data_IF_505158326849
#
_entry.id   IF_505158326849
#
_cell.length_a   1.000
_cell.length_b   1.000
_cell.length_c   1.000
_cell.angle_alpha   90.00
_cell.angle_beta   90.00
_cell.angle_gamma   90.00
#
_symmetry.space_group_name_H-M   'P 1'
#
loop_
_entity.id
_entity.type
_entity.pdbx_description
1 polymer ?
#
# COMPACT_ATOMS: atom_id res chain seq x y z
N UNK A 1 -10.94 -33.53 56.14
CA UNK A 1 -9.40 -33.21 56.34
C UNK A 1 -9.22 -32.31 54.72
N UNK A 2 -10.06 -30.69 54.86
CA UNK A 2 -9.53 -29.80 55.72
C UNK A 2 -8.14 -29.51 54.84
N UNK A 3 -7.91 -28.43 54.26
CA UNK A 3 -7.49 -27.08 54.41
C UNK A 3 -7.45 -26.13 53.07
N UNK A 4 -8.06 -25.13 53.49
CA UNK A 4 -8.62 -24.15 52.26
C UNK A 4 -7.20 -23.16 52.65
N UNK A 5 -7.47 -22.64 51.57
CA UNK A 5 -6.01 -21.42 51.74
C UNK A 5 -6.66 -20.47 51.07
N UNK A 6 -7.24 -19.20 51.14
CA UNK A 6 -7.56 -18.08 50.67
C UNK A 6 -6.80 -17.13 50.56
N UNK A 7 -6.28 -16.73 49.37
CA UNK A 7 -5.28 -15.46 49.72
C UNK A 7 -5.75 -13.96 48.64
N UNK A 8 -6.80 -13.27 49.03
CA UNK A 8 -6.99 -12.50 48.12
C UNK A 8 -5.31 -11.16 47.97
N UNK A 9 -4.90 -10.41 46.82
CA UNK A 9 -4.05 -9.62 46.93
C UNK A 9 -4.21 -8.67 46.17
N UNK A 10 -5.39 -7.22 46.63
CA UNK A 10 -5.56 -6.35 46.46
C UNK A 10 -4.19 -5.59 46.19
N UNK A 11 -3.84 -5.14 44.71
CA UNK A 11 -2.57 -4.30 44.29
C UNK A 11 -3.70 -2.84 43.95
N UNK A 12 -3.67 -2.17 45.20
CA UNK A 12 -3.74 -0.51 45.13
C UNK A 12 -3.32 0.17 43.95
N UNK A 13 -4.20 1.10 43.59
CA UNK A 13 -4.08 2.43 42.68
C UNK A 13 -2.98 3.14 43.02
N UNK A 14 -1.78 3.35 42.39
CA UNK A 14 -0.90 4.68 42.99
C UNK A 14 -0.69 5.79 41.93
N UNK A 15 -1.89 6.42 42.19
CA UNK A 15 -1.79 8.16 41.58
C UNK A 15 0.08 8.54 41.31
N UNK A 16 0.21 8.60 40.07
CA UNK A 16 1.55 9.76 39.72
C UNK A 16 1.25 10.82 39.51
N UNK A 17 1.08 11.83 40.70
CA UNK A 17 0.98 13.05 40.30
C UNK A 17 1.75 14.05 39.58
N UNK A 18 1.84 14.82 38.99
CA UNK A 18 2.67 15.71 37.82
C UNK A 18 3.33 17.04 39.29
N UNK A 19 4.30 17.03 39.34
CA UNK A 19 4.93 17.82 40.66
C UNK A 19 6.03 17.98 39.68
N UNK A 20 6.38 19.53 38.75
CA UNK A 20 7.82 20.57 38.66
C UNK A 20 7.35 21.00 37.50
N UNK A 21 6.23 22.38 38.37
CA UNK A 21 6.47 23.63 37.80
C UNK A 21 7.67 24.86 37.94
N UNK A 22 8.79 24.70 37.91
CA UNK A 22 9.65 25.87 38.32
C UNK A 22 9.52 27.02 37.36
N UNK A 23 9.01 28.07 38.15
CA UNK A 23 9.43 29.23 38.07
C UNK A 23 11.01 29.96 37.81
N UNK A 24 11.43 30.62 36.76
CA UNK A 24 12.28 31.42 36.82
C UNK A 24 12.42 32.72 35.83
N UNK A 25 11.96 33.77 36.42
CA UNK A 25 11.18 34.80 35.75
C UNK A 25 12.37 35.12 34.69
N UNK A 26 12.41 35.68 33.40
CA UNK A 26 13.68 37.02 32.83
C UNK A 26 12.15 37.50 31.77
N UNK A 27 12.05 38.78 31.87
CA UNK A 27 11.72 39.99 30.62
C UNK A 27 12.56 40.28 30.06
N UNK A 28 12.03 40.14 28.44
CA UNK A 28 12.51 40.85 27.78
C UNK A 28 11.85 40.77 26.71
N UNK A 29 10.67 42.12 26.16
CA UNK A 29 9.69 42.27 25.11
C UNK A 29 10.49 42.36 23.40
N UNK A 30 10.33 41.39 23.11
CA UNK A 30 10.11 41.58 21.05
C UNK A 30 8.77 41.47 20.46
N UNK A 31 8.43 42.93 20.34
CA UNK A 31 7.46 43.05 19.16
C UNK A 31 7.93 42.29 17.83
N UNK A 32 7.13 41.64 17.48
CA UNK A 32 7.55 41.86 15.97
C UNK A 32 5.87 41.99 15.86
N UNK A 33 5.33 42.56 14.64
CA UNK A 33 4.18 43.08 13.98
C UNK A 33 5.09 42.98 12.55
N UNK A 34 4.04 42.76 11.68
CA UNK A 34 4.01 42.32 10.15
C UNK A 34 3.94 43.75 9.33
N UNK A 35 5.18 43.38 8.75
CA UNK A 35 5.35 44.97 7.77
C UNK A 35 4.55 44.21 6.36
N UNK A 36 3.81 44.88 6.33
CA UNK A 36 2.81 44.69 4.65
C UNK A 36 4.06 45.38 3.78
N UNK A 37 4.00 45.10 2.90
CA UNK A 37 4.78 46.14 1.67
C UNK A 37 3.70 45.77 0.67
N UNK A 38 3.03 46.34 0.59
CA UNK A 38 2.19 46.92 -0.91
C UNK A 38 2.61 47.32 -1.90
N UNK A 39 3.05 46.40 -3.14
CA UNK A 39 3.56 47.25 -3.85
C UNK A 39 2.16 46.95 -5.75
N UNK A 40 1.61 47.91 -5.70
CA UNK A 40 0.50 48.16 -6.57
C UNK A 40 1.66 48.25 -8.07
N UNK A 41 1.24 47.67 -9.34
CA UNK A 41 1.89 48.48 -10.48
C UNK A 41 1.00 47.79 -11.84
N UNK A 42 0.23 48.79 -11.53
CA UNK A 42 -0.61 49.43 -12.76
C UNK A 42 -0.91 48.62 -14.55
N UNK A 43 -2.08 48.00 -14.60
CA UNK A 43 -2.31 48.23 -15.96
C UNK A 43 -1.16 48.51 -17.20
N UNK A 44 -1.39 47.93 -18.55
CA UNK A 44 -1.37 48.49 -19.66
C UNK A 44 -2.38 47.47 -20.32
N UNK A 45 -3.43 47.89 -20.99
CA UNK A 45 -4.27 47.82 -21.74
C UNK A 45 -3.83 47.42 -23.42
N UNK A 46 -3.89 46.59 -24.13
CA UNK A 46 -3.43 46.27 -25.64
C UNK A 46 -4.81 45.43 -26.11
N UNK A 47 -5.54 46.10 -26.59
CA UNK A 47 -6.78 45.53 -27.65
C UNK A 47 -6.47 45.80 -28.94
N UNK A 48 -6.09 44.84 -29.99
CA UNK A 48 -6.15 45.00 -31.28
C UNK A 48 -7.63 44.41 -31.34
N UNK A 49 -8.33 45.27 -31.90
CA UNK A 49 -10.01 44.69 -32.71
C UNK A 49 -9.95 44.54 -34.21
N UNK A 50 -9.45 43.60 -35.28
CA UNK A 50 -9.66 43.67 -36.51
C UNK A 50 -9.91 41.86 -36.65
N UNK A 51 -11.19 41.91 -37.66
CA UNK A 51 -12.06 42.02 -38.84
C UNK A 51 -12.59 40.53 -38.57
N UNK A 52 -14.06 40.54 -39.05
CA UNK A 52 -14.75 39.70 -39.88
C UNK A 52 -14.27 39.40 -41.10
N UNK A 53 -14.13 37.97 -41.03
CA UNK A 53 -14.45 37.30 -42.41
C UNK A 53 -14.99 35.44 -42.08
N UNK A 54 -16.58 36.09 -42.50
CA UNK A 54 -17.22 34.62 -42.27
C UNK A 54 -16.49 34.38 -43.52
N UNK A 55 -15.64 32.58 -43.41
CA UNK A 55 -16.29 31.67 -44.88
C UNK A 55 -16.80 30.94 -44.02
N UNK A 56 -18.06 30.90 -44.92
CA UNK A 56 -18.62 29.34 -44.72
C UNK A 56 -17.96 28.52 -45.76
N UNK A 57 -17.54 27.22 -44.93
CA UNK A 57 -17.46 25.77 -45.98
C UNK A 57 -17.55 24.82 -44.55
N UNK A 58 -18.98 24.42 -45.33
CA UNK A 58 -19.07 23.15 -44.73
C UNK A 58 -18.41 22.17 -44.63
N UNK A 59 -18.19 21.67 -43.53
CA UNK A 59 -17.21 20.14 -43.29
C UNK A 59 -18.00 19.45 -42.26
N UNK A 60 -18.14 18.22 -43.18
CA UNK A 60 -19.00 16.97 -42.58
C UNK A 60 -18.14 16.54 -41.14
N UNK A 61 -18.78 16.88 -39.95
CA UNK A 61 -18.30 16.15 -38.93
C UNK A 61 -18.47 14.42 -38.96
N UNK A 62 -17.28 14.15 -38.93
CA UNK A 62 -17.15 12.62 -38.78
C UNK A 62 -16.67 12.51 -37.84
N UNK A 63 -18.00 12.22 -36.30
CA UNK A 63 -18.08 11.58 -35.41
C UNK A 63 -17.53 10.45 -35.63
N UNK A 64 -15.81 10.33 -35.21
CA UNK A 64 -14.85 8.67 -35.52
C UNK A 64 -15.37 8.48 -33.74
N UNK A 65 -16.56 7.68 -33.91
CA UNK A 65 -16.48 7.07 -32.81
C UNK A 65 -15.40 6.00 -32.62
N UNK A 66 -14.68 6.18 -31.90
CA UNK A 66 -14.22 4.98 -31.01
C UNK A 66 -14.07 4.26 -30.48
N UNK A 67 -14.76 3.26 -31.55
CA UNK A 67 -15.35 2.25 -30.90
C UNK A 67 -14.09 1.60 -30.72
N UNK A 68 -13.52 1.41 -29.24
CA UNK A 68 -12.63 0.71 -28.49
C UNK A 68 -13.23 -1.13 -28.93
N UNK A 69 -12.77 -1.69 -29.51
CA UNK A 69 -12.50 -3.02 -29.74
C UNK A 69 -12.07 -3.25 -28.33
N UNK A 70 -13.18 -4.22 -27.08
CA UNK A 70 -12.74 -4.80 -26.16
C UNK A 70 -13.15 -5.87 -26.74
N UNK A 71 -11.95 -6.66 -26.90
CA UNK A 71 -11.74 -7.75 -27.38
C UNK A 71 -12.47 -8.78 -26.03
N UNK A 72 -13.63 -9.65 -26.57
CA UNK A 72 -14.36 -9.78 -25.27
C UNK A 72 -13.85 -11.14 -24.40
N UNK A 73 -12.72 -11.07 -23.83
CA UNK A 73 -12.44 -12.02 -22.03
C UNK A 73 -13.19 -10.91 -21.48
N UNK A 74 -14.49 -11.03 -20.28
CA UNK A 74 -14.83 -9.84 -19.70
C UNK A 74 -13.52 -10.31 -18.71
N UNK A 75 -13.82 -8.17 -18.49
CA UNK A 75 -12.31 -7.54 -17.89
C UNK A 75 -12.23 -8.53 -16.84
N UNK A 76 -11.20 -8.66 -16.32
CA UNK A 76 -10.80 -9.32 -15.19
C UNK A 76 -11.07 -8.47 -13.96
N UNK A 77 -11.62 -9.13 -12.61
CA UNK A 77 -12.38 -8.20 -11.24
C UNK A 77 -11.09 -7.41 -11.00
N UNK A 78 -11.76 -5.80 -10.50
CA UNK A 78 -10.54 -4.82 -10.11
C UNK A 78 -10.14 -5.43 -8.68
N UNK A 79 -9.09 -5.10 -7.75
CA UNK A 79 -8.95 -4.85 -6.85
C UNK A 79 -9.96 -4.24 -5.70
N UNK A 80 -9.81 -4.49 -4.58
CA UNK A 80 -10.70 -4.50 -3.65
C UNK A 80 -10.21 -3.78 -2.70
N UNK A 81 -10.88 -2.54 -1.60
CA UNK A 81 -10.13 -2.52 -0.22
C UNK A 81 -10.46 -3.54 0.83
N UNK A 82 -9.14 -3.97 1.20
CA UNK A 82 -9.77 -4.95 2.41
C UNK A 82 -9.64 -3.64 3.71
N UNK A 83 -10.55 -4.59 5.09
CA UNK A 83 -10.76 -3.96 5.96
C UNK A 83 -10.83 -4.35 7.40
N UNK A 84 -11.16 -4.07 8.07
CA UNK A 84 -10.77 -4.66 9.34
C UNK A 84 -11.80 -6.23 9.29
N UNK A 85 -12.28 -6.49 8.75
CA UNK A 85 -13.14 -7.29 8.52
C UNK A 85 -12.46 -8.21 7.44
N UNK A 86 -11.41 -8.07 6.95
CA UNK A 86 -10.63 -9.06 6.01
C UNK A 86 -9.78 -9.76 6.51
N UNK A 87 -9.60 -10.98 6.52
CA UNK A 87 -8.47 -11.84 7.54
C UNK A 87 -7.84 -12.44 6.27
N UNK A 88 -6.84 -12.70 6.71
CA UNK A 88 -5.61 -13.52 5.86
C UNK A 88 -6.55 -15.29 5.75
N UNK A 89 -6.12 -15.47 4.34
CA UNK A 89 -6.63 -17.12 3.89
C UNK A 89 -5.95 -18.17 4.35
N UNK A 90 -4.58 -17.71 4.66
CA UNK A 90 -3.74 -18.99 5.37
C UNK A 90 -3.23 -18.38 7.21
N UNK A 91 -3.06 -17.15 7.34
CA UNK A 91 -2.83 -17.39 8.94
C UNK A 91 -3.42 -17.42 9.61
N UNK A 92 -4.76 -16.26 9.07
CA UNK A 92 -5.86 -15.60 9.79
C UNK A 92 -5.98 -14.32 10.03
N UNK A 93 -4.69 -13.52 10.13
CA UNK A 93 -4.91 -12.55 10.60
C UNK A 93 -5.72 -11.55 10.51
N UNK A 94 -5.82 -10.40 10.93
CA UNK A 94 -6.34 -9.26 10.10
C UNK A 94 -5.98 -8.21 9.20
N UNK A 95 -5.97 -8.42 7.87
CA UNK A 95 -4.54 -7.77 7.32
C UNK A 95 -4.60 -6.30 7.59
N UNK A 96 -5.08 -5.55 7.58
CA UNK A 96 -4.98 -4.02 7.77
C UNK A 96 -4.36 -3.73 9.16
N UNK A 97 -4.24 -4.59 9.99
CA UNK A 97 -3.61 -4.57 11.22
C UNK A 97 -2.22 -4.83 11.49
N UNK A 98 -1.47 -5.65 10.38
CA UNK A 98 -0.12 -5.86 10.16
C UNK A 98 0.33 -5.77 9.35
N UNK A 99 1.86 -5.44 9.18
CA UNK A 99 2.83 -4.80 7.97
C UNK A 99 2.52 -5.65 7.05
N UNK A 100 2.53 -4.96 6.03
CA UNK A 100 2.32 -5.09 4.93
C UNK A 100 3.84 -6.22 4.15
N UNK A 101 3.68 -6.99 2.83
CA UNK A 101 2.73 -6.57 1.43
C UNK A 101 1.26 -7.04 1.87
N UNK A 102 0.07 -6.29 1.21
CA UNK A 102 -0.79 -7.07 0.76
C UNK A 102 -1.32 -7.97 -0.14
N UNK A 103 -2.02 -8.58 -0.49
CA UNK A 103 -1.95 -9.08 -1.88
C UNK A 103 -3.76 -10.19 -1.77
N UNK A 104 -3.87 -9.84 -3.08
CA UNK A 104 -5.08 -10.75 -3.73
C UNK A 104 -4.86 -11.38 -4.88
N UNK A 105 -5.75 -12.06 -4.75
CA UNK A 105 -5.41 -13.19 -5.78
C UNK A 105 -7.52 -13.95 -6.30
N UNK A 106 -7.82 -13.23 -7.38
CA UNK A 106 -9.37 -13.73 -7.63
C UNK A 106 -9.18 -14.95 -8.55
N UNK A 107 -9.63 -15.94 -8.34
CA UNK A 107 -9.86 -17.45 -9.02
C UNK A 107 -11.03 -17.41 -10.05
N UNK A 108 -11.28 -17.73 -10.94
CA UNK A 108 -12.08 -18.16 -12.03
C UNK A 108 -13.35 -19.09 -11.46
N UNK A 109 -13.51 -19.86 -11.34
CA UNK A 109 -13.70 -21.12 -11.01
C UNK A 109 -14.14 -21.50 -9.22
N UNK A 110 -13.26 -20.83 -8.37
CA UNK A 110 -12.60 -21.14 -7.60
C UNK A 110 -13.51 -19.87 -6.18
N UNK A 111 -13.85 -20.26 -5.16
CA UNK A 111 -14.10 -19.20 -4.07
C UNK A 111 -12.66 -19.78 -2.95
N UNK A 112 -12.33 -18.79 -2.23
CA UNK A 112 -11.86 -18.90 -0.72
C UNK A 112 -12.87 -19.56 0.41
N UNK A 113 -11.98 -20.32 1.32
CA UNK A 113 -13.17 -20.37 2.05
C UNK A 113 -13.87 -19.39 3.21
N UNK A 114 -14.88 -19.48 3.19
CA UNK A 114 -15.53 -18.55 3.69
C UNK A 114 -16.04 -17.08 3.40
N UNK A 115 -15.64 -17.03 2.18
CA UNK A 115 -16.07 -16.03 1.65
C UNK A 115 -15.71 -15.90 -0.24
N UNK A 116 -16.69 -14.83 -0.49
CA UNK A 116 -16.14 -15.04 -1.87
C UNK A 116 -14.95 -14.11 -2.59
N UNK A 117 -14.43 -13.96 -3.70
CA UNK A 117 -13.26 -13.33 -3.90
C UNK A 117 -12.94 -11.73 -3.75
N UNK A 118 -11.76 -11.43 -3.76
CA UNK A 118 -10.58 -12.77 -3.79
C UNK A 118 -10.25 -13.30 -2.63
N UNK A 119 -9.81 -14.33 -2.82
CA UNK A 119 -8.58 -14.79 -1.82
C UNK A 119 -7.64 -13.47 -1.20
N UNK A 120 -6.99 -12.83 0.25
CA UNK A 120 -6.77 -12.08 0.81
C UNK A 120 -5.84 -12.51 2.17
N UNK A 121 -4.47 -11.77 1.30
CA UNK A 121 -3.30 -12.27 1.99
C UNK A 121 -2.38 -10.91 3.23
N UNK A 122 -1.88 -10.88 4.16
CA UNK A 122 -1.06 -9.96 4.06
C UNK A 122 0.22 -10.12 4.31
N UNK A 123 0.68 -10.96 3.30
CA UNK A 123 2.08 -11.70 2.64
C UNK A 123 1.83 -12.26 1.59
N UNK A 124 2.93 -11.79 0.33
CA UNK A 124 2.89 -12.03 -0.95
C UNK A 124 3.50 -13.32 -0.78
N UNK A 125 4.48 -13.54 0.26
CA UNK A 125 4.92 -14.83 0.21
C UNK A 125 3.84 -15.88 0.21
N UNK A 126 2.77 -15.53 1.11
CA UNK A 126 1.75 -16.31 1.55
C UNK A 126 0.81 -16.76 0.45
N UNK A 127 0.60 -15.64 -0.23
CA UNK A 127 -0.22 -15.74 -1.63
C UNK A 127 0.26 -16.66 -3.13
N UNK A 128 1.50 -16.54 -3.21
CA UNK A 128 2.34 -17.36 -3.98
C UNK A 128 2.55 -18.62 -3.33
N UNK A 129 2.65 -18.97 -2.15
CA UNK A 129 2.50 -20.44 -1.56
C UNK A 129 0.94 -21.30 -1.75
N UNK A 130 0.24 -20.33 -1.22
CA UNK A 130 -1.20 -20.67 -1.37
C UNK A 130 -2.05 -20.94 -2.61
N UNK A 131 -1.28 -20.12 -3.97
CA UNK A 131 -1.64 -20.31 -5.42
C UNK A 131 -1.00 -21.66 -5.88
N UNK A 132 0.39 -21.80 -5.41
CA UNK A 132 1.57 -23.11 -6.05
C UNK A 132 0.63 -24.20 -5.36
N UNK A 133 -0.06 -24.47 -4.22
CA UNK A 133 -0.37 -25.64 -3.81
C UNK A 133 -1.91 -26.06 -4.56
N UNK A 134 -2.28 -25.21 -5.69
CA UNK A 134 -3.98 -25.33 -6.22
C UNK A 134 -3.56 -25.60 -7.85
N UNK A 135 -4.35 -26.30 -8.45
CA UNK A 135 -4.51 -26.61 -9.53
C UNK A 135 -5.73 -25.74 -10.03
N UNK A 136 -5.68 -23.96 -9.26
CA UNK A 136 -7.47 -23.31 -9.74
C UNK A 136 -6.57 -22.18 -10.89
N UNK A 137 -7.83 -21.92 -11.76
CA UNK A 137 -7.19 -20.73 -12.87
C UNK A 137 -7.61 -19.71 -12.12
N UNK A 138 -6.19 -18.95 -11.91
CA UNK A 138 -6.21 -17.23 -11.61
C UNK A 138 -7.01 -16.39 -12.43
N UNK A 139 -7.76 -15.56 -12.60
CA UNK A 139 -8.55 -14.48 -13.33
C UNK A 139 -7.80 -13.24 -13.14
N UNK A 140 -7.24 -12.76 -11.87
CA UNK A 140 -5.95 -11.58 -11.71
C UNK A 140 -5.39 -11.85 -10.49
N UNK A 141 -4.35 -11.16 -10.13
CA UNK A 141 -3.32 -11.48 -9.06
C UNK A 141 -2.58 -9.78 -8.71
N UNK A 142 -3.19 -9.28 -7.84
CA UNK A 142 -2.70 -7.82 -7.00
C UNK A 142 -2.04 -8.08 -6.06
N UNK A 143 -1.23 -7.03 -5.89
CA UNK A 143 0.21 -7.16 -5.28
C UNK A 143 0.05 -5.47 -4.70
N UNK A 144 0.65 -5.04 -3.61
CA UNK A 144 0.61 -3.78 -3.23
C UNK A 144 2.04 -3.48 -4.09
N UNK A 145 1.81 -2.30 -4.66
CA UNK A 145 2.67 -1.29 -5.66
C UNK A 145 3.45 -0.40 -4.80
N UNK A 146 4.74 -0.55 -4.15
CA UNK A 146 5.46 0.45 -3.37
C UNK A 146 6.02 1.53 -4.04
N UNK A 147 5.77 1.82 -5.17
CA UNK A 147 6.01 2.71 -6.63
C UNK A 147 4.91 3.79 -6.63
N UNK A 148 3.91 2.96 -5.80
CA UNK A 148 2.50 4.34 -6.06
C UNK A 148 2.16 4.77 -4.24
N UNK A 149 2.51 4.05 -3.63
CA UNK A 149 1.99 4.11 -2.19
C UNK A 149 3.50 4.84 -1.30
N UNK A 150 3.06 6.06 -0.08
CA UNK A 150 3.57 7.06 0.79
C UNK A 150 3.94 5.84 1.72
N UNK A 151 4.71 5.03 1.68
CA UNK A 151 5.43 3.63 2.60
C UNK A 151 6.39 4.14 3.32
N UNK A 152 6.53 3.04 4.68
CA UNK A 152 7.56 3.86 6.16
C UNK A 152 7.89 2.23 6.39
N UNK A 153 9.24 2.42 6.99
CA UNK A 153 9.31 1.36 7.86
C UNK A 153 9.37 1.72 9.31
N UNK A 154 8.87 0.53 9.87
CA UNK A 154 8.89 0.36 11.67
C UNK A 154 9.77 -0.42 12.06
N UNK A 155 10.34 -0.07 13.75
CA UNK A 155 11.04 -1.35 13.59
C UNK A 155 10.49 -2.27 15.02
N UNK A 156 10.13 -3.40 14.91
CA UNK A 156 9.62 -4.26 15.87
C UNK A 156 10.77 -5.46 16.22
N UNK A 157 11.19 -5.73 17.50
CA UNK A 157 11.48 -7.37 18.01
C UNK A 157 13.49 -6.99 17.25
N UNK A 158 13.80 -5.85 16.85
CA UNK A 158 15.01 -5.97 15.79
C UNK A 158 14.74 -6.12 14.11
N UNK A 159 13.61 -6.49 13.99
CA UNK A 159 13.21 -5.78 12.34
C UNK A 159 12.77 -5.05 11.82
N UNK A 160 12.95 -4.42 10.79
CA UNK A 160 12.37 -3.31 10.41
C UNK A 160 11.17 -3.92 9.30
N UNK A 161 10.07 -3.31 9.54
CA UNK A 161 8.65 -3.70 8.63
C UNK A 161 8.82 -2.89 8.27
N UNK A 162 7.65 -3.12 7.03
CA UNK A 162 6.93 -2.75 5.47
C UNK A 162 5.40 -1.85 6.15
N UNK A 163 5.27 -1.18 5.94
CA UNK A 163 3.67 -0.73 6.08
C UNK A 163 2.94 -1.04 5.02
N UNK A 164 1.85 -1.75 5.68
CA UNK A 164 0.58 -2.14 4.91
C UNK A 164 -0.24 -0.77 4.27
N UNK A 165 -1.27 -1.38 3.07
CA UNK A 165 -1.18 -0.48 1.85
C UNK A 165 -2.35 -1.13 1.84
N UNK A 166 -3.91 -1.06 2.40
CA UNK A 166 -4.65 -2.03 1.93
C UNK A 166 -6.13 -0.95 1.24
N UNK A 167 -5.99 0.30 0.81
CA UNK A 167 -6.81 0.70 -0.67
C UNK A 167 -6.54 -0.21 -2.02
N UNK A 168 -8.29 0.07 -2.03
CA UNK A 168 -8.08 -0.47 -4.00
C UNK A 168 -6.89 0.07 -4.80
N UNK A 169 -6.14 1.42 -4.35
CA UNK A 169 -6.16 2.00 -5.12
C UNK A 169 -4.15 2.33 -5.24
N UNK A 170 -3.86 1.08 -4.09
CA UNK A 170 -2.37 0.65 -3.61
C UNK A 170 -2.08 -0.81 -4.37
N UNK A 171 -2.89 -0.94 -4.92
CA UNK A 171 -2.87 -2.49 -5.86
C UNK A 171 -2.84 -2.15 -7.42
N UNK A 172 -1.49 -2.98 -7.92
CA UNK A 172 -1.67 -3.17 -9.42
C UNK A 172 -1.47 -4.57 -9.36
N UNK A 173 -1.66 -5.16 -10.64
CA UNK A 173 -1.56 -6.16 -11.51
C UNK A 173 0.23 -7.29 -11.05
N UNK A 174 0.08 -7.90 -10.57
CA UNK A 174 1.24 -8.69 -10.17
C UNK A 174 2.64 -9.03 -11.59
N UNK A 175 1.72 -9.56 -12.40
CA UNK A 175 2.94 -9.28 -13.96
C UNK A 175 2.68 -8.18 -14.34
N UNK A 176 2.66 -6.75 -14.10
CA UNK A 176 3.35 -5.23 -14.31
C UNK A 176 4.50 -5.28 -13.58
N UNK A 177 4.58 -5.67 -12.25
CA UNK A 177 5.88 -5.18 -11.16
C UNK A 177 7.07 -5.81 -11.33
N UNK A 178 8.00 -5.32 -11.11
CA UNK A 178 9.04 -5.95 -10.44
C UNK A 178 9.41 -6.29 -8.62
N UNK A 179 9.32 -7.66 -8.23
CA UNK A 179 9.63 -8.02 -7.13
C UNK A 179 11.05 -7.68 -6.68
N UNK A 180 11.41 -7.34 -5.09
CA UNK A 180 12.31 -7.61 -4.47
C UNK A 180 12.33 -8.74 -3.44
N UNK A 181 12.85 -10.10 -3.86
CA UNK A 181 12.80 -11.29 -3.24
C UNK A 181 13.26 -10.86 -2.15
N UNK A 182 12.83 -11.32 -0.57
CA UNK A 182 13.90 -11.53 0.30
C UNK A 182 15.12 -10.61 1.26
N UNK A 183 14.63 -9.21 0.64
CA UNK A 183 15.53 -8.01 1.31
C UNK A 183 15.61 -8.24 2.90
N UNK A 184 16.36 -7.78 3.49
CA UNK A 184 16.31 -7.51 4.80
C UNK A 184 14.78 -7.25 5.83
N UNK A 185 14.04 -6.16 4.53
CA UNK A 185 12.86 -5.62 5.43
C UNK A 185 11.47 -6.79 5.28
N UNK A 186 10.90 -7.23 6.18
CA UNK A 186 10.29 -7.99 6.25
C UNK A 186 8.89 -7.37 6.54
N UNK A 187 7.59 -8.50 6.08
CA UNK A 187 6.37 -8.36 6.39
C UNK A 187 6.21 -8.61 7.46
N UNK A 188 4.52 -9.51 7.34
CA UNK A 188 3.82 -9.80 8.76
C UNK A 188 4.28 -11.02 8.66
N UNK A 189 4.83 -11.72 7.72
CA UNK A 189 4.95 -13.15 7.85
C UNK A 189 6.66 -13.68 7.81
N UNK A 190 7.31 -12.17 7.94
CA UNK A 190 8.98 -12.16 8.28
C UNK A 190 9.03 -11.81 6.57
N UNK A 191 10.22 -12.51 5.80
CA UNK A 191 10.87 -12.42 4.63
C UNK A 191 10.24 -12.25 3.52
N UNK A 192 9.79 -11.34 2.91
CA UNK A 192 8.63 -11.32 1.42
C UNK A 192 8.95 -10.75 -0.06
N UNK A 193 8.31 -10.82 -0.71
CA UNK A 193 8.45 -10.31 -2.00
C UNK A 193 7.92 -8.54 -2.11
N UNK A 194 8.23 -7.54 -2.28
CA UNK A 194 8.46 -6.31 -1.74
C UNK A 194 8.09 -6.23 -3.72
N UNK A 195 6.53 -5.27 -3.79
CA UNK A 195 6.74 -5.27 -5.25
C UNK A 195 6.39 -3.90 -6.22
N UNK A 196 7.26 -3.45 -6.94
CA UNK A 196 7.50 -1.99 -7.64
C UNK A 196 6.83 -2.08 -9.21
N UNK A 197 5.87 -1.07 -9.33
CA UNK A 197 5.86 -0.96 -10.72
C UNK A 197 6.93 -0.16 -11.34
N UNK A 198 7.66 0.81 -10.78
CA UNK A 198 8.57 1.50 -10.78
C UNK A 198 9.91 0.61 -10.79
N UNK A 199 10.68 -0.18 -11.92
CA UNK A 199 11.86 -0.59 -11.90
C UNK A 199 12.98 -0.24 -11.16
N UNK A 200 13.07 0.92 -11.47
CA UNK A 200 14.46 1.95 -10.57
C UNK A 200 14.42 2.20 -9.14
N UNK A 201 13.19 1.88 -8.65
CA UNK A 201 12.48 1.94 -7.43
C UNK A 201 12.92 0.62 -6.89
N UNK A 202 12.80 -0.33 -7.27
CA UNK A 202 13.09 -1.90 -7.29
C UNK A 202 14.52 -1.71 -7.27
N UNK A 203 15.19 -1.52 -7.92
CA UNK A 203 16.48 -1.11 -7.80
C UNK A 203 17.20 -0.57 -6.39
N UNK A 204 16.60 0.64 -6.46
CA UNK A 204 17.31 1.31 -5.06
C UNK A 204 16.59 0.50 -4.04
N UNK A 205 15.54 -0.11 -3.86
CA UNK A 205 14.79 -0.43 -2.45
C UNK A 205 16.20 -2.17 -2.14
N UNK A 206 16.53 -2.84 -3.46
CA UNK A 206 17.71 -3.92 -3.32
C UNK A 206 18.47 -3.29 -3.07
N UNK A 207 19.08 -2.18 -3.43
CA UNK A 207 20.14 -1.58 -3.13
C UNK A 207 20.16 -1.07 -1.77
N UNK A 208 19.26 -0.93 -1.09
CA UNK A 208 19.46 -0.15 0.11
C UNK A 208 18.92 -1.30 1.14
N UNK A 209 18.26 -2.63 0.57
CA UNK A 209 17.87 -3.27 1.55
C UNK A 209 18.02 -4.73 1.27
N UNK A 210 18.91 -5.04 0.19
CA UNK A 210 19.15 -6.60 0.17
C UNK A 210 18.16 -7.13 -1.06
N UNK A 211 18.34 -8.46 -0.99
CA UNK A 211 17.53 -9.07 -1.68
C UNK A 211 18.13 -9.17 -3.25
N UNK A 212 17.06 -10.31 -3.82
CA UNK A 212 16.90 -9.90 -5.28
C UNK A 212 15.90 -9.65 -6.08
N UNK A 213 16.26 -8.97 -7.28
CA UNK A 213 14.84 -8.94 -8.61
C UNK A 213 14.63 -10.00 -8.98
N UNK A 214 13.17 -10.35 -8.90
CA UNK A 214 12.20 -11.17 -9.85
C UNK A 214 10.94 -10.81 -11.03
N UNK A 215 10.66 -11.17 -11.71
CA UNK A 215 9.74 -10.81 -12.67
C UNK A 215 8.57 -12.09 -11.87
N UNK A 216 7.36 -11.66 -12.27
CA UNK A 216 6.16 -12.22 -11.85
C UNK A 216 6.33 -14.01 -11.94
N UNK A 217 6.35 -14.56 -13.36
CA UNK A 217 6.70 -15.48 -14.25
C UNK A 217 8.07 -16.35 -13.50
N UNK A 218 8.99 -15.39 -12.90
CA UNK A 218 10.09 -16.16 -12.70
C UNK A 218 10.12 -16.26 -11.07
N UNK A 219 9.19 -16.05 -10.16
CA UNK A 219 8.58 -16.67 -8.64
C UNK A 219 8.37 -17.87 -8.99
N UNK A 220 9.14 -18.62 -8.44
CA UNK A 220 9.07 -20.36 -8.80
C UNK A 220 8.56 -21.18 -6.71
N UNK A 221 7.96 -22.40 -6.76
CA UNK A 221 7.87 -22.92 -5.82
C UNK A 221 9.09 -23.11 -4.94
N UNK A 222 10.21 -22.94 -5.37
CA UNK A 222 11.70 -22.93 -4.75
C UNK A 222 12.45 -21.64 -4.06
N UNK A 223 11.70 -20.70 -5.41
CA UNK A 223 12.18 -19.24 -4.58
C UNK A 223 11.19 -18.73 -3.31
N UNK A 224 9.68 -19.42 -3.21
CA UNK A 224 9.17 -19.60 -1.81
C UNK A 224 9.20 -20.43 -0.55
N UNK A 225 10.00 -21.48 -1.09
CA UNK A 225 10.32 -22.01 0.31
C UNK A 225 11.82 -21.67 0.70
N UNK A 226 12.47 -21.03 -0.20
CA UNK A 226 13.75 -20.10 0.22
C UNK A 226 13.50 -18.69 1.30
N UNK A 227 12.59 -18.69 1.34
CA UNK A 227 12.12 -17.25 2.11
C UNK A 227 11.52 -17.74 3.55
N UNK A 228 11.24 -19.12 3.48
CA UNK A 228 10.66 -19.55 5.06
C UNK A 228 11.86 -20.03 5.62
N UNK A 229 12.61 -20.14 5.39
CA UNK A 229 14.04 -20.50 5.89
C UNK A 229 14.56 -19.12 6.58
N UNK A 230 14.72 -17.83 6.64
CA UNK A 230 15.25 -17.17 7.09
C UNK A 230 14.71 -15.73 7.91
#
# INVERSE_FOLDING_TARGET
MHDDIDAHDDIDAHDIACSHCGTDGSERGGDCSPQRTRAEREASSGVPTVGRRQVLLGGTAVLATLAGCGSGDGDAPGPVTLTTDDSCDVCGMVIPNHPGPSTEIFYRDHRPSGHDNPARFDSTWEAFEYDFERDWTVEAFYVTDYSSVDWSLSEAGGDRLISTHPEASAFVDAEAVTFVVGSEVKGAMGRDLIAFSERDDAEAFREDHGGSLSAFDDVTPETIAGLSQG
#
